data_IF_286194222759
#
_entry.id   IF_286194222759
#
_cell.length_a   1.000
_cell.length_b   1.000
_cell.length_c   1.000
_cell.angle_alpha   90.00
_cell.angle_beta   90.00
_cell.angle_gamma   90.00
#
_symmetry.space_group_name_H-M   'P 1'
#
loop_
_entity.id
_entity.type
_entity.pdbx_description
1 polymer ?
#
# COMPACT_ATOMS: atom_id res chain seq x y z
N UNK A 1 6.89 -15.10 0.72
CA UNK A 1 8.09 -14.46 0.94
C UNK A 1 9.40 -15.02 1.59
N UNK A 2 9.19 -15.27 3.11
CA UNK A 2 10.28 -15.93 4.06
C UNK A 2 10.63 -17.51 3.11
N UNK A 3 9.98 -18.31 2.62
CA UNK A 3 10.74 -19.20 1.55
C UNK A 3 11.79 -18.61 0.63
N UNK A 4 11.44 -17.62 0.05
CA UNK A 4 12.10 -16.95 -1.01
C UNK A 4 13.22 -16.55 -0.30
N UNK A 5 13.28 -15.55 0.60
CA UNK A 5 14.54 -15.70 1.25
C UNK A 5 15.53 -16.50 1.31
N UNK A 6 15.35 -17.59 1.99
CA UNK A 6 16.03 -18.72 2.28
C UNK A 6 16.41 -19.60 1.21
N UNK A 7 15.69 -19.87 -0.31
CA UNK A 7 16.08 -20.09 -1.55
C UNK A 7 17.28 -19.14 -2.19
N UNK A 8 17.16 -17.59 -2.00
CA UNK A 8 18.29 -16.70 -2.17
C UNK A 8 19.30 -17.16 -1.28
N UNK A 9 19.44 -17.62 -0.49
CA UNK A 9 20.42 -17.84 0.67
C UNK A 9 21.72 -18.69 0.62
N UNK A 10 20.54 -20.03 0.42
CA UNK A 10 21.07 -21.53 0.10
C UNK A 10 20.22 -22.50 -0.86
N UNK A 11 21.04 -23.40 -1.55
CA UNK A 11 20.93 -24.07 -2.93
C UNK A 11 20.28 -24.98 -1.87
N UNK A 12 18.70 -25.41 -2.60
CA UNK A 12 18.01 -26.80 -2.36
C UNK A 12 18.12 -27.64 -3.12
N UNK A 13 18.12 -28.95 -3.18
CA UNK A 13 18.19 -29.27 -4.63
C UNK A 13 16.29 -29.46 -4.68
N UNK A 14 16.46 -29.37 -6.09
CA UNK A 14 14.70 -29.21 -6.63
C UNK A 14 13.83 -27.67 -6.14
N UNK A 15 14.41 -26.91 -5.58
CA UNK A 15 14.01 -26.05 -5.70
C UNK A 15 13.56 -25.02 -6.66
N UNK A 16 14.33 -25.32 -7.74
CA UNK A 16 14.07 -24.50 -9.03
C UNK A 16 12.80 -24.83 -9.39
N UNK A 17 12.10 -25.58 -9.01
CA UNK A 17 10.38 -26.19 -9.40
C UNK A 17 9.31 -25.02 -8.58
N UNK A 18 10.01 -24.49 -7.52
CA UNK A 18 9.23 -23.52 -6.48
C UNK A 18 9.80 -22.19 -6.24
N UNK A 19 10.51 -22.01 -7.31
CA UNK A 19 11.56 -20.38 -6.68
C UNK A 19 12.17 -20.23 -7.61
N UNK A 20 12.34 -18.94 -8.86
CA UNK A 20 13.09 -18.42 -9.34
C UNK A 20 14.48 -17.90 -8.59
N UNK A 21 15.26 -18.43 -7.63
CA UNK A 21 16.41 -18.19 -7.30
C UNK A 21 16.05 -17.20 -5.94
N UNK A 22 14.79 -17.48 -5.75
CA UNK A 22 14.55 -16.40 -4.58
C UNK A 22 13.54 -15.03 -4.74
N UNK A 23 13.64 -14.57 -5.89
CA UNK A 23 13.37 -14.00 -6.28
C UNK A 23 12.07 -13.40 -6.27
N UNK A 24 10.64 -14.07 -6.10
CA UNK A 24 9.28 -14.12 -5.45
C UNK A 24 9.32 -12.89 -4.16
N UNK A 25 8.32 -12.35 -4.61
CA UNK A 25 7.93 -11.35 -3.31
C UNK A 25 6.62 -11.47 -3.35
N UNK A 26 5.91 -11.23 -1.88
CA UNK A 26 4.81 -11.09 -1.35
C UNK A 26 4.28 -9.95 -1.74
N UNK A 27 2.98 -9.80 -2.22
CA UNK A 27 2.42 -8.68 -2.01
C UNK A 27 0.97 -9.04 -1.36
N UNK A 28 0.84 -8.04 -0.91
CA UNK A 28 -0.83 -7.92 0.18
C UNK A 28 -1.38 -6.56 0.18
N UNK A 29 -2.67 -6.68 0.12
CA UNK A 29 -3.41 -5.20 -0.01
C UNK A 29 -4.12 -5.07 1.27
N UNK A 30 -4.03 -3.64 1.99
CA UNK A 30 -5.28 -3.44 3.17
C UNK A 30 -6.01 -2.79 2.79
N UNK A 31 -7.03 -2.42 3.94
CA UNK A 31 -7.40 -0.81 3.84
C UNK A 31 -6.80 0.10 4.57
N UNK A 32 -7.00 1.36 4.58
CA UNK A 32 -6.46 2.62 5.44
C UNK A 32 -7.20 1.93 7.34
N UNK A 33 -8.51 1.77 6.90
CA UNK A 33 -9.00 1.30 8.50
C UNK A 33 -8.82 -0.01 8.83
N UNK A 34 -8.20 -0.67 8.61
CA UNK A 34 -8.00 -2.23 8.66
C UNK A 34 -6.43 -2.12 9.16
N UNK A 35 -6.18 -0.92 8.62
CA UNK A 35 -4.41 -0.83 9.98
C UNK A 35 -4.43 -0.44 11.53
N UNK A 36 -6.14 -0.47 11.38
CA UNK A 36 -6.34 -0.19 13.12
C UNK A 36 -5.92 -1.88 13.83
N UNK A 37 -5.81 -2.84 12.94
CA UNK A 37 -6.36 -4.20 13.78
C UNK A 37 -5.02 -4.67 14.54
N UNK A 38 -4.94 -5.27 15.41
CA UNK A 38 -3.60 -5.93 15.59
C UNK A 38 -2.41 -6.43 15.19
N UNK A 39 -3.22 -7.50 14.68
CA UNK A 39 -2.20 -8.29 13.45
C UNK A 39 -1.41 -7.12 12.53
N UNK A 40 -2.02 -6.12 11.86
CA UNK A 40 -1.57 -5.30 11.03
C UNK A 40 0.24 -4.87 11.90
N UNK A 41 -0.05 -4.56 12.66
CA UNK A 41 1.09 -3.97 13.56
C UNK A 41 2.11 -4.89 14.04
N UNK A 42 1.73 -6.18 14.33
CA UNK A 42 2.62 -7.91 14.61
C UNK A 42 3.11 -7.99 13.37
N UNK A 43 2.00 -8.12 12.12
CA UNK A 43 3.14 -8.40 10.88
C UNK A 43 4.19 -7.73 10.06
N UNK A 44 3.74 -6.19 10.46
CA UNK A 44 4.97 -4.79 10.31
C UNK A 44 5.85 -5.30 10.85
N UNK A 45 5.97 -5.54 12.49
CA UNK A 45 7.00 -5.83 13.16
C UNK A 45 7.86 -6.98 13.00
N UNK A 46 7.13 -8.33 12.94
CA UNK A 46 8.04 -9.48 11.81
C UNK A 46 8.50 -9.67 10.90
N UNK A 47 7.65 -8.49 9.51
CA UNK A 47 8.25 -8.26 8.65
C UNK A 47 9.60 -7.73 8.40
N UNK A 48 9.54 -6.55 8.98
CA UNK A 48 10.60 -6.02 9.45
C UNK A 48 11.82 -5.99 10.06
N UNK A 49 11.83 -6.79 11.51
CA UNK A 49 12.54 -7.79 11.92
C UNK A 49 13.28 -8.63 10.66
N UNK A 50 12.61 -9.36 10.53
CA UNK A 50 12.89 -10.99 9.42
C UNK A 50 13.53 -10.04 8.35
N UNK A 51 13.43 -8.89 7.44
CA UNK A 51 13.53 -8.24 6.39
C UNK A 51 13.23 -9.61 4.92
N UNK A 52 11.82 -9.62 5.44
CA UNK A 52 11.36 -10.39 4.12
C UNK A 52 10.81 -10.04 3.08
N UNK A 53 11.16 -9.81 2.08
CA UNK A 53 10.57 -10.02 0.83
C UNK A 53 8.73 -9.50 0.08
N UNK A 54 8.26 -8.26 0.82
CA UNK A 54 6.91 -8.49 1.32
C UNK A 54 6.42 -7.11 0.48
N UNK A 55 5.77 -6.09 -0.05
CA UNK A 55 5.00 -5.09 -0.45
C UNK A 55 3.52 -5.29 0.23
N UNK A 56 3.60 -4.43 1.11
CA UNK A 56 1.97 -4.24 1.66
C UNK A 56 1.73 -2.82 0.74
N UNK A 57 0.64 -2.55 0.04
CA UNK A 57 -0.05 -1.67 -0.05
C UNK A 57 -1.53 -1.52 0.99
N UNK A 58 -1.61 -0.25 0.90
CA UNK A 58 -2.55 0.50 1.97
C UNK A 58 -2.95 1.33 1.30
N UNK A 59 -4.38 1.40 0.88
CA UNK A 59 -5.15 1.76 0.45
C UNK A 59 -6.29 2.74 0.77
N UNK A 60 -6.14 4.12 0.90
CA UNK A 60 -6.31 5.19 1.85
C UNK A 60 -7.51 6.04 1.08
N UNK A 61 -8.72 5.69 1.44
CA UNK A 61 -9.66 6.72 0.89
C UNK A 61 -10.23 7.83 2.15
N UNK A 62 -9.20 7.64 3.29
CA UNK A 62 -9.78 8.63 4.28
C UNK A 62 -10.71 7.88 5.32
N UNK A 63 -11.56 6.85 5.53
CA UNK A 63 -12.79 6.50 5.53
C UNK A 63 -12.93 4.70 5.97
N UNK A 64 -12.97 5.09 6.88
CA UNK A 64 -13.68 3.34 7.39
C UNK A 64 -15.35 2.98 7.58
N UNK A 65 -15.65 2.45 5.98
CA UNK A 65 -16.98 2.72 5.46
C UNK A 65 -17.57 4.28 5.89
N UNK A 66 -18.02 4.79 7.25
CA UNK A 66 -18.63 5.71 7.49
C UNK A 66 -17.34 6.67 8.46
N UNK A 67 -16.59 6.36 8.97
CA UNK A 67 -15.75 7.02 9.92
C UNK A 67 -14.57 7.15 9.59
N UNK A 68 -14.29 8.74 9.50
CA UNK A 68 -13.03 9.29 9.30
C UNK A 68 -11.96 8.73 10.22
N UNK A 69 -10.99 8.81 8.88
CA UNK A 69 -9.28 8.30 9.83
C UNK A 69 -9.19 8.50 10.96
N UNK A 70 -9.29 10.60 10.98
CA UNK A 70 -9.10 11.30 12.08
C UNK A 70 -9.42 10.63 13.62
N UNK A 71 -10.32 9.48 13.54
CA UNK A 71 -10.51 8.09 14.43
C UNK A 71 -10.43 7.55 14.42
N UNK A 72 -9.93 7.01 13.68
CA UNK A 72 -9.08 5.59 14.00
C UNK A 72 -7.82 5.70 13.80
N UNK A 73 -7.11 6.35 12.95
CA UNK A 73 -5.15 6.28 13.25
C UNK A 73 -5.03 7.49 13.61
N UNK A 74 -3.96 7.09 14.51
CA UNK A 74 -2.92 7.98 15.49
C UNK A 74 -2.33 9.16 14.23
N UNK A 75 -2.49 10.25 14.39
CA UNK A 75 -2.09 11.45 13.48
C UNK A 75 -2.86 11.68 12.15
N UNK A 76 -4.15 10.93 12.24
CA UNK A 76 -4.68 10.49 11.22
C UNK A 76 -4.13 10.59 9.78
N UNK A 77 -3.09 9.52 9.52
CA UNK A 77 -2.17 9.58 8.73
C UNK A 77 -1.28 7.86 8.89
N UNK A 78 -1.63 6.89 8.25
CA UNK A 78 -0.87 5.80 8.71
C UNK A 78 0.57 5.82 8.06
N UNK A 79 1.05 6.59 7.41
CA UNK A 79 2.34 6.68 7.06
C UNK A 79 3.10 7.59 7.76
N UNK A 80 2.39 8.30 8.53
CA UNK A 80 3.35 9.26 9.92
C UNK A 80 2.80 8.53 10.56
N UNK A 81 2.50 7.45 11.26
CA UNK A 81 2.50 6.59 12.07
C UNK A 81 3.62 5.23 12.11
N UNK A 82 3.76 5.16 10.71
CA UNK A 82 4.52 4.01 10.37
C UNK A 82 6.22 4.56 10.21
N UNK A 83 6.38 5.89 10.64
CA UNK A 83 7.68 6.24 10.55
C UNK A 83 8.81 5.92 11.44
N UNK A 84 8.21 5.30 12.70
CA UNK A 84 9.51 4.78 12.99
C UNK A 84 9.80 3.20 12.82
N UNK A 85 9.10 2.76 11.71
CA UNK A 85 9.44 1.45 10.84
C UNK A 85 10.13 1.81 9.68
N UNK A 86 10.23 2.69 9.49
CA UNK A 86 11.52 3.57 7.94
C UNK A 86 13.07 2.67 8.43
N UNK A 87 13.28 1.95 7.63
CA UNK A 87 14.83 1.24 7.38
C UNK A 87 15.77 2.67 7.35
N UNK A 88 16.55 2.64 8.19
CA UNK A 88 17.66 3.75 8.31
C UNK A 88 18.80 3.31 8.32
N UNK A 89 19.87 3.97 8.32
CA UNK A 89 21.45 3.07 8.12
C UNK A 89 21.64 2.67 9.35
N UNK A 90 22.07 1.16 8.94
CA UNK A 90 22.58 0.51 9.54
C UNK A 90 21.38 -0.49 10.63
N UNK A 91 20.06 -0.20 9.96
CA UNK A 91 19.00 -0.88 10.88
C UNK A 91 18.08 -1.75 9.90
N UNK A 92 16.87 -3.16 10.41
CA UNK A 92 16.59 -3.40 9.71
C UNK A 92 14.93 -2.01 9.64
N UNK A 93 14.27 -2.45 8.79
CA UNK A 93 13.10 -1.64 8.47
C UNK A 93 12.36 -1.95 7.20
N UNK A 94 11.20 -0.91 7.15
CA UNK A 94 10.57 -0.36 5.96
C UNK A 94 10.92 0.31 4.65
N UNK A 95 11.30 0.43 3.34
CA UNK A 95 11.16 1.38 2.58
C UNK A 95 9.64 1.58 2.61
N UNK A 96 9.10 2.81 2.64
CA UNK A 96 8.05 3.56 3.01
C UNK A 96 7.74 5.28 1.91
N UNK A 97 6.74 4.45 1.01
CA UNK A 97 6.06 5.47 -0.25
C UNK A 97 4.82 5.42 0.16
N UNK A 98 4.36 7.04 0.14
CA UNK A 98 3.31 7.75 -0.05
C UNK A 98 2.95 7.74 -1.88
N UNK A 99 1.68 7.66 -1.81
CA UNK A 99 1.44 8.47 -3.41
C UNK A 99 0.02 8.44 -3.73
N UNK A 100 -0.44 9.68 -4.37
CA UNK A 100 -2.25 9.55 -4.57
C UNK A 100 -2.83 8.65 -5.60
N UNK A 101 -3.69 8.16 -5.11
CA UNK A 101 -4.11 6.59 -5.68
C UNK A 101 -5.04 7.55 -6.79
N UNK A 102 -5.24 9.02 -7.28
CA UNK A 102 -5.42 9.15 -8.72
C UNK A 102 -4.22 9.71 -9.46
N UNK A 103 -3.17 9.53 -9.09
CA UNK A 103 -1.97 9.92 -9.97
C UNK A 103 -1.54 8.30 -10.57
N UNK A 104 -2.12 7.75 -11.49
CA UNK A 104 -1.89 6.69 -12.24
C UNK A 104 -0.24 6.59 -12.74
N UNK A 105 0.40 7.64 -13.09
CA UNK A 105 2.14 7.74 -13.59
C UNK A 105 2.85 7.55 -12.42
N UNK A 106 2.67 8.45 -11.29
CA UNK A 106 3.16 8.30 -10.32
C UNK A 106 3.05 6.87 -9.34
N UNK A 107 1.85 6.45 -9.61
CA UNK A 107 1.59 4.74 -9.04
C UNK A 107 2.31 3.87 -9.70
N UNK A 108 2.62 4.20 -10.63
CA UNK A 108 3.16 2.91 -11.40
C UNK A 108 4.42 3.29 -11.72
N UNK A 109 4.94 4.35 -11.33
CA UNK A 109 7.03 4.26 -10.80
C UNK A 109 6.95 3.80 -9.57
N UNK A 110 5.81 4.32 -8.67
CA UNK A 110 6.07 3.83 -7.10
C UNK A 110 6.41 2.61 -7.11
N UNK A 111 5.56 1.38 -7.47
CA UNK A 111 5.08 0.04 -7.36
C UNK A 111 6.65 -0.31 -8.46
N UNK A 112 6.77 0.07 -9.56
CA UNK A 112 8.32 -0.30 -10.23
C UNK A 112 9.06 -0.23 -9.10
N UNK A 113 9.41 1.06 -8.62
CA UNK A 113 10.77 1.06 -7.32
C UNK A 113 10.49 0.43 -6.62
N UNK A 114 9.28 0.28 -5.72
CA UNK A 114 8.96 -0.70 -4.60
C UNK A 114 9.30 -2.23 -4.96
N UNK A 115 9.01 -2.69 -6.28
CA UNK A 115 9.41 -4.35 -6.64
C UNK A 115 10.86 -4.08 -6.93
N UNK A 116 11.64 -3.57 -7.62
CA UNK A 116 12.57 -3.84 -7.66
C UNK A 116 13.61 -3.47 -6.46
N UNK A 117 13.10 -2.53 -5.01
CA UNK A 117 13.89 -2.85 -3.89
C UNK A 117 13.50 -3.90 -2.94
N UNK A 118 12.34 -4.39 -3.11
CA UNK A 118 11.97 -5.46 -2.52
C UNK A 118 12.11 -6.97 -2.61
N UNK A 119 12.64 -6.77 -4.39
CA UNK A 119 13.34 -8.19 -5.18
C UNK A 119 14.85 -8.28 -4.79
N UNK A 120 15.08 -7.26 -5.39
CA UNK A 120 16.73 -7.20 -5.09
C UNK A 120 17.45 -7.00 -3.78
N UNK A 121 16.90 -6.59 -3.07
CA UNK A 121 17.63 -6.19 -1.61
C UNK A 121 16.86 -7.05 -0.75
N UNK A 122 15.40 -7.54 -0.76
CA UNK A 122 14.69 -8.63 0.24
C UNK A 122 14.58 -7.30 1.23
N UNK A 123 14.38 -5.73 0.95
CA UNK A 123 13.54 -4.80 1.87
C UNK A 123 12.19 -4.94 1.65
N UNK A 124 11.38 -4.80 3.07
CA UNK A 124 9.82 -4.70 2.94
C UNK A 124 9.83 -3.46 2.63
N UNK A 125 8.81 -3.30 1.81
CA UNK A 125 7.99 -2.15 1.54
C UNK A 125 6.92 -1.58 1.96
N UNK A 126 6.38 -0.61 2.12
CA UNK A 126 4.90 -0.10 2.25
C UNK A 126 4.53 0.68 1.30
N UNK A 127 3.51 0.78 0.53
CA UNK A 127 3.21 1.90 -0.60
C UNK A 127 1.87 2.43 0.57
N UNK A 128 1.82 3.59 0.70
CA UNK A 128 0.59 4.24 1.10
C UNK A 128 -0.06 4.89 0.11
N UNK A 129 -0.70 4.50 -0.59
CA UNK A 129 -1.70 5.00 -1.76
C UNK A 129 -3.01 5.84 -0.68
N UNK A 130 -2.76 7.09 -1.07
CA UNK A 130 -3.75 8.44 0.04
C UNK A 130 -4.16 8.83 -1.42
N UNK A 131 -5.51 9.39 -1.01
CA UNK A 131 -6.56 10.00 -1.58
C UNK A 131 -6.82 9.00 -2.44
N UNK A 132 -7.41 8.07 -2.13
CA UNK A 132 -8.34 7.11 -3.23
C UNK A 132 -9.85 7.78 -3.20
N UNK A 133 -10.63 7.90 -4.08
CA UNK A 133 -11.88 8.24 -4.14
C UNK A 133 -13.09 6.91 -4.19
N UNK A 134 -13.76 7.02 -3.70
CA UNK A 134 -14.99 6.14 -3.84
C UNK A 134 -16.41 6.92 -4.26
N UNK A 135 -16.96 6.62 -5.63
CA UNK A 135 -17.94 7.08 -6.32
C UNK A 135 -19.42 6.82 -5.67
N UNK A 136 -19.39 5.84 -4.99
CA UNK A 136 -20.67 5.25 -4.30
C UNK A 136 -20.64 4.61 -2.98
N UNK A 137 -21.25 4.86 -1.95
CA UNK A 137 -21.22 4.67 -0.72
C UNK A 137 -20.74 3.03 -0.23
N UNK A 138 -20.03 2.90 0.15
CA UNK A 138 -19.42 1.65 1.11
C UNK A 138 -20.47 0.69 1.00
N UNK A 139 -21.45 0.86 1.72
CA UNK A 139 -22.56 -0.10 2.09
C UNK A 139 -24.04 0.66 1.59
N UNK A 140 -25.17 -0.03 1.93
CA UNK A 140 -26.52 -0.16 1.56
C UNK A 140 -27.07 0.90 2.89
N UNK A 141 -25.99 0.77 4.15
CA UNK A 141 -26.53 1.40 5.36
C UNK A 141 -26.49 3.28 5.16
N UNK A 142 -26.19 3.76 3.84
CA UNK A 142 -25.91 5.27 3.79
C UNK A 142 -25.38 5.33 2.56
N UNK A 143 -26.08 6.80 1.90
CA UNK A 143 -25.17 7.56 1.28
C UNK A 143 -24.23 8.13 1.76
N UNK A 144 -23.17 8.43 1.06
CA UNK A 144 -21.79 9.46 0.93
C UNK A 144 -22.16 10.96 2.03
N UNK A 145 -23.23 11.34 1.50
CA UNK A 145 -23.82 12.49 2.13
C UNK A 145 -24.54 12.72 3.10
N UNK A 146 -24.27 11.39 3.90
CA UNK A 146 -24.76 11.49 5.74
C UNK A 146 -23.33 11.78 6.17
N UNK A 147 -21.83 11.43 5.65
CA UNK A 147 -21.10 11.37 6.71
C UNK A 147 -20.13 12.56 6.06
N UNK A 148 -19.86 12.72 4.52
CA UNK A 148 -18.50 13.16 3.52
C UNK A 148 -19.27 14.68 3.90
N UNK A 149 -18.55 15.70 3.69
CA UNK A 149 -18.74 17.13 2.99
C UNK A 149 -19.17 17.50 1.87
N UNK A 150 -19.74 18.13 1.19
CA UNK A 150 -20.15 18.33 0.03
C UNK A 150 -18.64 18.64 -0.72
N UNK A 151 -17.94 19.26 -0.22
CA UNK A 151 -16.52 20.00 -0.16
C UNK A 151 -15.67 18.57 -1.14
N UNK A 152 -15.97 17.58 0.17
CA UNK A 152 -15.37 16.51 -0.37
C UNK A 152 -15.75 15.37 -1.15
N UNK A 153 -17.31 15.84 -1.52
CA UNK A 153 -17.94 14.77 -3.08
C UNK A 153 -17.58 15.43 -4.09
N UNK A 154 -17.56 16.78 -3.75
CA UNK A 154 -16.97 17.43 -5.41
C UNK A 154 -15.75 17.03 -5.88
N UNK A 155 -15.13 16.88 -4.83
CA UNK A 155 -13.30 16.67 -4.77
C UNK A 155 -12.90 15.46 -5.65
N UNK A 156 -13.67 14.38 -4.56
CA UNK A 156 -13.54 13.00 -4.84
C UNK A 156 -14.64 12.66 -6.44
N UNK A 157 -15.49 13.43 -6.66
CA UNK A 157 -15.92 13.65 -8.18
C UNK A 157 -15.16 14.06 -9.49
N UNK A 158 -14.34 15.37 -8.73
CA UNK A 158 -13.08 15.72 -9.49
C UNK A 158 -11.88 14.71 -9.62
N UNK A 159 -11.55 14.13 -8.90
CA UNK A 159 -10.43 12.83 -8.51
C UNK A 159 -10.70 11.63 -9.09
N UNK A 160 -11.91 11.38 -9.16
CA UNK A 160 -12.27 9.68 -9.25
C UNK A 160 -10.98 9.34 -10.07
N UNK A 161 -10.63 8.21 -9.60
CA UNK A 161 -9.05 7.42 -10.22
C UNK A 161 -9.78 6.68 -11.07
N UNK A 162 -10.58 6.45 -11.83
CA UNK A 162 -10.69 5.93 -13.24
C UNK A 162 -11.01 6.53 -14.38
N UNK A 163 -11.68 8.08 -13.62
CA UNK A 163 -11.76 8.98 -14.67
C UNK A 163 -10.35 9.71 -15.11
N UNK A 164 -9.32 10.17 -14.34
CA UNK A 164 -8.19 10.18 -14.10
C UNK A 164 -7.71 9.56 -14.84
N UNK A 165 -7.45 8.01 -14.63
CA UNK A 165 -6.68 6.96 -15.38
C UNK A 165 -6.96 6.90 -17.25
N UNK A 166 -8.52 7.01 -17.39
CA UNK A 166 -9.15 7.50 -18.48
C UNK A 166 -8.65 8.39 -18.98
N UNK A 167 -8.88 9.95 -18.74
CA UNK A 167 -8.05 11.22 -19.32
C UNK A 167 -6.52 10.63 -19.61
N UNK A 168 -5.92 10.10 -18.41
CA UNK A 168 -4.10 9.69 -19.15
C UNK A 168 -4.27 9.27 -20.40
N UNK A 169 -4.50 8.09 -20.51
CA UNK A 169 -4.70 7.01 -21.80
C UNK A 169 -5.40 7.68 -22.75
N UNK A 170 -6.38 8.70 -22.61
CA UNK A 170 -6.60 9.77 -23.72
C UNK A 170 -5.75 10.40 -24.54
N UNK A 171 -5.29 11.51 -23.61
CA UNK A 171 -4.86 12.67 -23.63
C UNK A 171 -2.93 11.84 -24.22
N UNK A 172 -2.58 10.80 -23.78
CA UNK A 172 -1.18 10.30 -24.70
C UNK A 172 -1.87 8.95 -25.15
N UNK A 173 -2.45 9.40 -26.28
CA UNK A 173 -2.70 7.85 -27.08
C UNK A 173 -2.65 7.33 -26.97
N UNK A 174 -2.65 6.55 -25.96
CA UNK A 174 -2.46 4.89 -25.67
C UNK A 174 -3.34 3.95 -26.16
#
# INVERSE_FOLDING_TARGET
>A
AQASKIYKKVEIPGSEKFSNNGREIAWGTIGDAATSEGLFFETINAAGVMEIPIILSIWDDNYGISVSSKYQTTKGNISEVLKGFKKENNSNGFEIFSVNGWDYVELMKTYEKAEKICRESNIPVIIHVKELTQPLGHSTSGSHERYKSEKRLLWENKYDCLSKSREWILTNKI
#
